data_IF_619383787085
#
_entry.id   IF_619383787085
#
_cell.length_a   1.000
_cell.length_b   1.000
_cell.length_c   1.000
_cell.angle_alpha   90.00
_cell.angle_beta   90.00
_cell.angle_gamma   90.00
#
_symmetry.space_group_name_H-M   'P 1'
#
loop_
_entity.id
_entity.type
_entity.pdbx_description
1 polymer ?
#
# COMPACT_ATOMS: atom_id res chain seq x y z
N UNK A 1 8.81 18.82 9.88
CA UNK A 1 9.35 18.87 8.45
C UNK A 1 8.56 21.03 7.85
N UNK A 2 9.66 21.20 7.14
CA UNK A 2 9.38 22.75 6.24
C UNK A 2 7.96 22.48 5.59
N UNK A 3 7.02 23.22 5.35
CA UNK A 3 5.88 23.35 4.34
C UNK A 3 6.67 22.59 2.66
N UNK A 4 7.40 23.44 2.47
CA UNK A 4 8.15 23.25 0.82
C UNK A 4 8.38 21.75 0.68
N UNK A 5 9.11 21.24 1.84
CA UNK A 5 9.48 19.78 1.59
C UNK A 5 8.41 18.75 1.50
N UNK A 6 7.13 19.59 2.57
CA UNK A 6 5.92 18.56 2.28
C UNK A 6 5.31 18.52 1.20
N UNK A 7 5.05 19.39 0.53
CA UNK A 7 4.63 19.95 -0.68
C UNK A 7 5.35 18.86 -1.49
N UNK A 8 6.59 19.43 -1.87
CA UNK A 8 7.22 18.47 -2.47
C UNK A 8 7.12 16.73 -2.52
N UNK A 9 7.10 16.47 -0.91
CA UNK A 9 6.74 15.05 -1.26
C UNK A 9 5.40 14.51 -1.31
N UNK A 10 4.71 15.07 -1.58
CA UNK A 10 2.85 15.23 -1.66
C UNK A 10 3.33 15.37 -3.28
N UNK A 11 3.35 15.44 -3.78
CA UNK A 11 3.56 15.88 -5.30
C UNK A 11 4.26 14.82 -5.76
N UNK A 12 5.19 14.56 -4.94
CA UNK A 12 5.92 13.03 -5.46
C UNK A 12 5.46 11.51 -5.31
N UNK A 13 4.68 11.33 -4.24
CA UNK A 13 4.18 10.35 -3.60
C UNK A 13 2.99 10.27 -3.45
N UNK A 14 1.97 11.08 -3.33
CA UNK A 14 0.61 11.26 -2.96
C UNK A 14 -0.40 10.19 -3.69
N UNK A 15 0.54 10.08 -5.08
CA UNK A 15 -0.34 8.97 -6.37
C UNK A 15 -0.23 7.40 -5.60
N UNK A 16 1.15 6.78 -5.43
CA UNK A 16 1.75 5.75 -5.06
C UNK A 16 1.16 5.69 -3.69
N UNK A 17 0.83 6.69 -2.77
CA UNK A 17 0.61 6.26 -1.35
C UNK A 17 -0.95 5.67 -1.05
N UNK A 18 -1.85 6.84 -2.19
CA UNK A 18 -3.42 6.57 -2.58
C UNK A 18 -3.66 4.82 -2.88
N UNK A 19 -2.64 4.63 -3.78
CA UNK A 19 -2.67 3.22 -4.66
C UNK A 19 -2.29 2.22 -3.49
N UNK A 20 -1.40 2.48 -2.96
CA UNK A 20 -0.58 1.01 -1.75
C UNK A 20 -2.44 1.31 -0.94
N UNK A 21 -2.90 2.38 -0.40
CA UNK A 21 -3.55 2.69 0.45
C UNK A 21 -5.14 1.62 -0.02
N UNK A 22 -5.10 1.90 -0.95
CA UNK A 22 -6.47 1.40 -1.86
C UNK A 22 -6.50 -0.10 -1.51
N UNK A 23 -5.03 -0.47 -2.12
CA UNK A 23 -4.83 -2.36 -2.16
C UNK A 23 -4.86 -2.35 -0.22
N UNK A 24 -3.99 -1.58 0.15
CA UNK A 24 -4.25 -2.15 1.47
C UNK A 24 -5.83 -2.56 2.02
N UNK A 25 -6.46 -1.11 2.44
CA UNK A 25 -7.90 -1.06 2.90
C UNK A 25 -9.05 -2.08 1.68
N UNK A 26 -8.86 -1.81 0.67
CA UNK A 26 -9.87 -2.11 -0.25
C UNK A 26 -10.94 -1.32 -0.36
N UNK A 27 -10.76 0.24 0.40
CA UNK A 27 -11.90 1.79 0.24
C UNK A 27 -11.31 2.88 -0.06
N UNK A 28 -11.72 3.36 -1.42
CA UNK A 28 -11.55 4.56 -1.33
C UNK A 28 -11.20 5.75 -0.59
N UNK A 29 -12.25 5.41 0.12
CA UNK A 29 -12.65 6.61 1.46
C UNK A 29 -11.45 6.65 2.11
N UNK A 30 -11.52 5.56 3.12
CA UNK A 30 -10.51 4.59 3.86
C UNK A 30 -8.93 5.35 3.01
N UNK A 31 -8.61 5.36 1.97
CA UNK A 31 -7.13 5.54 1.52
C UNK A 31 -7.01 6.69 0.88
N UNK A 32 -8.59 7.89 0.88
CA UNK A 32 -7.90 8.92 0.69
C UNK A 32 -7.83 9.57 2.38
N UNK A 33 -8.33 9.03 3.67
CA UNK A 33 -8.07 9.55 4.65
C UNK A 33 -6.78 8.80 5.06
N UNK A 34 -5.99 7.79 5.05
CA UNK A 34 -4.70 7.54 5.42
C UNK A 34 -3.98 8.48 4.79
N UNK A 35 -3.93 9.44 3.48
CA UNK A 35 -2.92 9.71 2.49
C UNK A 35 -3.36 10.64 3.14
N UNK A 36 -4.17 11.79 3.46
CA UNK A 36 -4.84 13.07 4.17
C UNK A 36 -3.72 12.82 5.80
N UNK A 37 -3.91 11.91 6.78
CA UNK A 37 -3.33 11.92 7.79
C UNK A 37 -1.56 11.66 8.09
N UNK A 38 -1.25 10.76 6.93
CA UNK A 38 0.22 10.80 6.74
C UNK A 38 0.87 12.09 6.27
N UNK A 39 0.25 13.24 5.56
CA UNK A 39 0.89 14.14 5.16
C UNK A 39 0.46 15.47 5.96
N UNK A 40 -0.45 15.45 7.04
CA UNK A 40 -0.97 16.08 7.98
C UNK A 40 -0.53 15.92 9.22
N UNK A 41 0.25 14.60 9.49
CA UNK A 41 1.28 14.83 10.54
C UNK A 41 2.88 14.94 10.29
N UNK A 42 3.15 15.03 8.76
CA UNK A 42 4.18 15.63 8.54
C UNK A 42 4.33 17.15 8.40
N UNK A 43 3.31 17.62 8.55
CA UNK A 43 2.77 19.58 8.61
C UNK A 43 3.38 19.20 10.08
N UNK A 44 3.07 18.74 11.09
CA UNK A 44 2.46 19.05 12.74
C UNK A 44 3.61 18.72 13.23
N UNK A 45 4.52 17.78 12.75
CA UNK A 45 5.35 16.53 13.80
C UNK A 45 7.03 17.17 13.43
N UNK A 46 7.77 17.23 14.14
CA UNK A 46 8.96 17.52 13.78
C UNK A 46 9.99 15.82 13.18
N UNK A 47 9.76 15.53 12.33
CA UNK A 47 9.79 14.63 11.40
C UNK A 47 10.99 14.50 10.79
N UNK A 48 11.97 13.45 11.26
CA UNK A 48 13.28 13.23 10.86
C UNK A 48 13.79 12.07 9.82
N UNK A 49 13.84 12.18 8.77
CA UNK A 49 14.10 10.91 8.12
C UNK A 49 15.64 11.39 7.19
N UNK A 50 15.59 10.22 7.01
CA UNK A 50 17.16 10.16 6.36
C UNK A 50 17.46 10.49 4.85
N UNK A 51 18.02 11.32 3.75
CA UNK A 51 18.31 12.04 2.89
C UNK A 51 18.45 10.50 2.26
N UNK A 52 17.31 10.31 0.79
CA UNK A 52 17.16 8.96 0.23
C UNK A 52 15.99 8.08 0.95
N UNK A 53 15.59 8.28 1.88
CA UNK A 53 14.67 7.15 2.52
C UNK A 53 13.32 7.69 2.40
N UNK A 54 12.63 8.84 1.73
CA UNK A 54 11.41 9.46 1.70
C UNK A 54 10.78 8.59 1.64
N UNK A 55 10.62 7.56 0.49
CA UNK A 55 9.76 6.58 0.20
C UNK A 55 9.06 5.65 1.19
N UNK A 56 10.26 5.07 1.60
CA UNK A 56 10.55 3.80 2.43
C UNK A 56 9.53 4.52 3.59
N UNK A 57 10.15 5.43 3.85
CA UNK A 57 9.37 6.34 5.46
C UNK A 57 8.00 7.07 4.90
N UNK A 58 7.34 7.05 3.99
CA UNK A 58 6.38 7.72 3.94
C UNK A 58 4.83 6.34 3.78
N UNK A 59 5.93 5.45 3.09
CA UNK A 59 5.23 3.94 3.37
C UNK A 59 4.72 3.26 4.66
N UNK A 60 5.86 3.53 5.06
CA UNK A 60 6.01 3.05 6.41
C UNK A 60 4.56 3.65 7.87
N UNK A 61 4.89 4.99 7.25
CA UNK A 61 3.52 5.67 7.95
C UNK A 61 2.33 5.33 7.30
N UNK A 62 2.15 4.64 6.31
CA UNK A 62 0.80 4.87 5.70
C UNK A 62 0.52 3.07 5.78
N UNK A 63 1.51 2.10 6.14
CA UNK A 63 1.59 1.36 6.48
C UNK A 63 0.76 1.10 8.06
N UNK A 64 0.92 1.92 8.82
CA UNK A 64 1.05 1.43 10.11
C UNK A 64 -0.67 2.55 10.28
N UNK A 65 -0.91 3.23 9.41
CA UNK A 65 -2.47 3.89 9.39
C UNK A 65 -3.35 3.36 8.83
N UNK A 66 -3.20 2.46 7.46
CA UNK A 66 -3.61 1.10 7.13
C UNK A 66 -4.02 0.16 8.13
N UNK A 67 -3.22 -0.42 8.98
CA UNK A 67 -3.10 -1.12 10.47
C UNK A 67 -4.60 -0.82 11.17
N UNK A 68 -4.24 0.21 11.63
CA UNK A 68 -4.89 1.16 12.14
C UNK A 68 -6.69 1.14 12.04
N UNK A 69 -6.80 1.81 10.76
CA UNK A 69 -8.33 1.66 9.81
C UNK A 69 -8.73 0.06 9.80
N UNK A 70 -7.33 -0.81 9.41
CA UNK A 70 -8.62 -2.39 9.58
C UNK A 70 -8.78 -3.39 10.66
N UNK A 71 -7.96 -2.89 12.03
CA UNK A 71 -8.39 -3.09 13.42
C UNK A 71 -9.82 -1.92 13.69
N UNK A 72 -10.37 -0.85 13.63
CA UNK A 72 -11.30 -0.34 13.59
C UNK A 72 -12.74 -0.58 12.21
N UNK A 73 -12.20 -0.95 11.49
CA UNK A 73 -12.81 -1.77 10.73
C UNK A 73 -13.26 -3.10 10.91
N UNK A 74 -12.87 -4.17 11.43
CA UNK A 74 -12.94 -5.06 11.64
C UNK A 74 -14.75 -5.04 12.19
N UNK A 75 -15.19 -4.06 11.87
CA UNK A 75 -16.48 -4.16 12.48
C UNK A 75 -17.32 -3.59 11.13
N UNK A 76 -16.67 -3.08 10.26
CA UNK A 76 -17.30 -2.65 8.47
C UNK A 76 -17.87 -3.66 7.87
N UNK A 77 -18.69 -3.14 7.20
CA UNK A 77 -19.35 -4.69 6.59
C UNK A 77 -18.34 -4.42 4.98
N UNK A 78 -17.65 -5.31 4.67
CA UNK A 78 -17.48 -5.10 2.93
C UNK A 78 -16.32 -4.36 2.25
N UNK A 79 -15.41 -4.93 1.43
CA UNK A 79 -14.59 -4.54 0.46
C UNK A 79 -15.32 -3.61 -0.28
N UNK A 80 -16.09 -2.37 -0.99
CA UNK A 80 -16.24 -2.00 -2.14
C UNK A 80 -15.19 -2.41 -3.26
N UNK A 81 -15.16 -3.39 -3.70
CA UNK A 81 -13.97 -3.84 -5.08
C UNK A 81 -14.74 -2.68 -6.00
N UNK A 82 -15.88 -2.60 -6.84
CA UNK A 82 -15.90 -1.52 -7.63
C UNK A 82 -15.67 0.05 -7.51
N UNK A 83 -16.01 0.65 -6.76
CA UNK A 83 -15.52 1.92 -6.30
C UNK A 83 -14.51 1.88 -6.47
N UNK A 84 -13.10 0.91 -5.68
CA UNK A 84 -11.48 0.76 -5.87
C UNK A 84 -11.64 0.62 -7.48
N UNK A 85 -12.16 -0.17 -8.16
CA UNK A 85 -11.20 -0.59 -9.80
C UNK A 85 -11.11 0.58 -10.07
N UNK A 86 -12.42 1.16 -9.95
CA UNK A 86 -13.16 2.61 -10.59
C UNK A 86 -12.01 3.54 -9.99
N UNK A 87 -11.39 3.81 -8.86
CA UNK A 87 -10.48 4.91 -8.84
C UNK A 87 -9.38 4.60 -9.07
N UNK A 88 -8.99 3.00 -9.60
CA UNK A 88 -7.72 2.88 -10.20
C UNK A 88 -7.67 3.06 -11.17
N UNK A 89 -8.70 2.96 -12.05
CA UNK A 89 -8.44 3.17 -13.90
C UNK A 89 -7.97 4.78 -14.39
N UNK A 90 -8.20 5.42 -13.28
CA UNK A 90 -7.45 6.74 -13.18
C UNK A 90 -5.85 6.99 -13.48
N UNK A 91 -5.26 5.67 -13.44
CA UNK A 91 -3.64 5.53 -13.36
C UNK A 91 -3.44 4.91 -14.36
N UNK A 92 -2.15 5.59 -14.54
CA UNK A 92 -1.94 4.72 -16.16
C UNK A 92 -1.37 3.82 -16.75
N UNK A 93 -0.78 2.54 -15.45
CA UNK A 93 -0.70 1.48 -15.18
C UNK A 93 -1.78 0.71 -15.06
N UNK A 94 -3.57 1.00 -14.74
CA UNK A 94 -4.61 0.25 -14.64
C UNK A 94 -4.48 -0.11 -15.85
N UNK A 95 -4.57 -1.39 -16.09
CA UNK A 95 -4.80 -2.74 -17.31
C UNK A 95 -6.14 -3.19 -17.19
N UNK A 96 -6.55 -4.03 -18.17
CA UNK A 96 -7.41 -5.11 -17.71
C UNK A 96 -6.48 -6.15 -17.19
N UNK A 97 -5.00 -6.51 -17.41
CA UNK A 97 -3.99 -7.32 -16.51
C UNK A 97 -4.12 -6.83 -15.07
N UNK A 98 -4.01 -5.67 -15.17
CA UNK A 98 -3.82 -4.74 -13.66
C UNK A 98 -4.67 -5.58 -12.68
N UNK A 99 -6.00 -5.35 -13.41
CA UNK A 99 -7.92 -5.52 -12.55
C UNK A 99 -7.64 -7.02 -12.22
N UNK A 100 -7.14 -7.88 -13.15
CA UNK A 100 -7.41 -9.44 -13.17
C UNK A 100 -6.31 -9.45 -11.92
N UNK A 101 -4.57 -9.00 -11.51
CA UNK A 101 -4.02 -9.03 -10.52
C UNK A 101 -4.61 -8.50 -9.41
N UNK A 102 -5.48 -7.44 -9.25
CA UNK A 102 -5.82 -6.77 -8.42
C UNK A 102 -7.27 -7.55 -7.62
N UNK A 103 -8.50 -8.06 -8.37
CA UNK A 103 -9.30 -8.80 -7.90
C UNK A 103 -8.69 -10.33 -6.89
N UNK A 104 -7.54 -10.63 -7.53
CA UNK A 104 -6.73 -11.68 -7.07
C UNK A 104 -6.01 -11.88 -5.75
N UNK A 105 -5.47 -10.33 -5.81
CA UNK A 105 -5.29 -9.72 -4.27
C UNK A 105 -6.05 -9.60 -3.34
N UNK A 106 -7.17 -8.66 -4.19
CA UNK A 106 -8.48 -8.05 -3.45
C UNK A 106 -9.17 -9.34 -2.17
N UNK A 107 -8.80 -10.59 -3.20
CA UNK A 107 -9.88 -12.31 -2.45
C UNK A 107 -8.24 -12.94 -1.18
N UNK A 108 -7.22 -12.32 -1.27
CA UNK A 108 -6.41 -12.54 -0.17
C UNK A 108 -6.27 -12.16 1.18
N UNK A 109 -6.20 -12.88 2.17
CA UNK A 109 -6.11 -11.65 3.26
C UNK A 109 -4.71 -10.53 3.69
N UNK A 110 -5.05 -9.56 4.14
CA UNK A 110 -3.75 -8.59 4.22
C UNK A 110 -2.53 -8.47 3.75
N UNK A 111 -2.53 -9.88 5.03
CA UNK A 111 -1.24 -10.52 5.15
C UNK A 111 -0.77 -10.81 4.66
N UNK A 112 -0.85 -11.34 3.27
CA UNK A 112 -0.76 -12.09 2.20
C UNK A 112 -0.37 -10.88 0.64
N UNK A 113 -1.07 -9.96 0.67
CA UNK A 113 -1.91 -9.46 -0.11
C UNK A 113 -0.44 -8.00 0.12
N UNK A 114 -0.08 -7.37 0.98
CA UNK A 114 0.30 -6.13 1.54
C UNK A 114 1.62 -7.04 0.64
N UNK A 115 2.72 -7.94 1.24
CA UNK A 115 3.62 -8.27 0.76
C UNK A 115 4.32 -8.24 -0.34
N UNK A 116 3.24 -9.25 -1.23
CA UNK A 116 3.29 -9.18 -2.68
C UNK A 116 3.30 -7.86 -3.26
N UNK A 117 2.15 -6.71 -3.12
CA UNK A 117 1.98 -5.61 -3.59
C UNK A 117 3.24 -4.77 -3.48
N UNK A 118 3.94 -4.98 -2.56
CA UNK A 118 5.28 -4.36 -2.12
C UNK A 118 6.36 -4.70 -2.73
N UNK A 119 6.55 -5.89 -3.25
CA UNK A 119 7.88 -6.67 -4.28
C UNK A 119 7.20 -5.85 -5.49
N UNK A 120 6.05 -6.82 -6.07
CA UNK A 120 5.82 -6.68 -7.28
C UNK A 120 4.91 -5.61 -8.15
N UNK A 121 4.80 -4.62 -7.28
CA UNK A 121 3.91 -3.58 -8.10
C UNK A 121 5.22 -2.54 -7.45
N UNK A 122 5.54 -1.94 -5.69
CA UNK A 122 6.54 -1.16 -5.53
C UNK A 122 7.65 -1.02 -5.55
N UNK A 123 8.24 -2.15 -5.95
CA UNK A 123 9.40 -2.18 -5.76
C UNK A 123 10.40 -3.42 -5.23
N UNK A 124 9.73 -3.19 -3.75
CA UNK A 124 10.49 -3.31 -2.70
C UNK A 124 11.42 -4.55 -2.58
N UNK A 125 12.49 -4.39 -1.90
CA UNK A 125 13.16 -5.92 -1.04
C UNK A 125 12.52 -6.62 -0.37
N UNK A 126 12.88 -7.45 0.15
CA UNK A 126 12.25 -8.36 1.66
C UNK A 126 12.61 -7.42 2.27
N UNK A 127 13.60 -6.98 2.27
CA UNK A 127 14.31 -5.91 3.65
C UNK A 127 13.12 -4.86 3.99
N UNK A 128 13.61 -4.18 3.01
CA UNK A 128 13.10 -2.96 2.83
C UNK A 128 11.06 -3.36 3.79
N UNK A 129 10.82 -4.40 2.88
CA UNK A 129 9.27 -4.79 3.23
C UNK A 129 8.82 -5.05 4.68
N UNK A 130 9.78 -5.97 4.59
CA UNK A 130 10.26 -6.13 6.57
C UNK A 130 10.36 -5.38 7.31
N UNK A 131 10.81 -4.15 7.19
CA UNK A 131 10.88 -2.64 7.74
C UNK A 131 9.45 -1.81 7.48
N UNK A 132 8.98 -1.82 6.58
CA UNK A 132 7.63 -0.85 6.43
C UNK A 132 6.26 -2.00 7.18
N UNK A 133 6.24 -3.11 6.69
CA UNK A 133 5.45 -4.12 7.64
C UNK A 133 5.58 -4.63 8.96
N UNK A 134 7.13 -3.90 9.51
CA UNK A 134 7.32 -4.41 10.66
C UNK A 134 7.37 -5.89 10.93
N UNK A 135 8.14 -6.79 10.15
CA UNK A 135 8.10 -8.06 10.48
C UNK A 135 9.05 -8.59 10.00
N UNK A 136 9.54 -9.86 9.98
CA UNK A 136 11.03 -10.24 9.66
C UNK A 136 11.29 -10.77 8.17
N UNK A 137 11.97 -10.81 7.66
CA UNK A 137 12.49 -10.92 5.95
C UNK A 137 12.34 -12.52 5.72
N UNK A 138 12.07 -13.24 6.91
CA UNK A 138 11.63 -14.50 6.74
C UNK A 138 10.31 -14.56 6.37
N UNK A 139 9.82 -13.70 7.51
CA UNK A 139 7.97 -14.17 7.36
C UNK A 139 7.71 -13.59 6.24
N UNK A 140 8.57 -12.42 5.24
CA UNK A 140 8.23 -12.24 4.30
C UNK A 140 8.19 -12.94 2.91
N UNK A 141 8.95 -13.58 3.17
CA UNK A 141 9.44 -14.37 2.06
C UNK A 141 8.05 -15.53 2.24
N UNK A 142 8.14 -15.82 3.38
CA UNK A 142 6.39 -17.05 3.42
C UNK A 142 5.55 -16.81 3.26
N UNK A 143 5.03 -15.40 3.36
CA UNK A 143 3.70 -14.68 3.12
C UNK A 143 4.03 -14.33 1.50
N UNK A 144 4.91 -14.10 0.75
CA UNK A 144 5.25 -14.16 -0.25
C UNK A 144 4.31 -15.22 -1.26
N UNK A 145 5.47 -16.67 -0.49
CA UNK A 145 4.89 -17.87 -1.53
C UNK A 145 3.54 -18.25 -1.01
N UNK A 146 3.35 -18.37 0.37
CA UNK A 146 1.80 -18.56 0.40
C UNK A 146 0.94 -18.23 -0.15
N UNK A 147 0.96 -16.46 -0.47
CA UNK A 147 -0.03 -15.93 -1.31
C UNK A 147 0.32 -16.31 -2.82
N UNK A 148 1.24 -16.60 -3.33
CA UNK A 148 1.37 -16.72 -4.62
C UNK A 148 0.57 -17.60 -4.96
N UNK A 149 0.86 -19.02 -3.91
CA UNK A 149 -0.14 -20.44 -4.07
C UNK A 149 -1.23 -19.98 -4.11
N UNK A 150 -1.68 -19.33 -3.29
CA UNK A 150 -3.14 -19.07 -3.09
C UNK A 150 -3.96 -18.51 -3.99
N UNK A 151 -3.60 -17.67 -4.90
CA UNK A 151 -3.84 -16.86 -6.26
C UNK A 151 -3.87 -17.89 -7.28
N UNK A 152 -5.15 -17.68 -7.96
CA UNK A 152 -5.60 -18.58 -9.73
C UNK A 152 -4.41 -18.53 -10.55
N UNK A 153 -3.96 -16.98 -10.54
CA UNK A 153 -3.13 -16.14 -11.73
C UNK A 153 -1.42 -16.57 -11.12
N UNK A 154 -0.91 -16.83 -12.10
CA UNK A 154 0.63 -16.37 -11.98
C UNK A 154 1.22 -14.90 -12.02
N UNK A 155 1.38 -14.88 -10.98
CA UNK A 155 1.90 -13.29 -11.12
C UNK A 155 2.83 -13.00 -11.73
N UNK A 156 3.93 -13.81 -12.20
CA UNK A 156 5.27 -13.12 -13.21
C UNK A 156 4.42 -13.38 -14.81
N UNK A 157 3.07 -13.53 -14.98
CA UNK A 157 2.25 -13.47 -16.54
C UNK A 157 1.77 -11.87 -16.19
N UNK A 158 1.41 -11.57 -15.39
CA UNK A 158 0.98 -10.03 -15.24
C UNK A 158 1.32 -9.08 -14.67
N UNK A 159 2.58 -9.42 -14.49
CA UNK A 159 3.39 -8.49 -13.21
C UNK A 159 5.03 -8.17 -14.13
#
# INVERSE_FOLDING_TARGET
MKNEDVVRLFDAYADDLYRFAVYYSGSKHDAEDIVQDVFLKLLGDHVEYKPGKEKTYLFTMAANKCRDYLRSASRKTGVDLESCENELQYFDDFNERNRAVFDELMNLDYQFRMPIYLHYYAGYSYKDIAGILKISESAVAVRINRGKALMKIGLEEYL
#
